data_IF_869270914763
#
_entry.id   IF_869270914763
#
_cell.length_a   1.000
_cell.length_b   1.000
_cell.length_c   1.000
_cell.angle_alpha   90.00
_cell.angle_beta   90.00
_cell.angle_gamma   90.00
#
_symmetry.space_group_name_H-M   'P 1'
#
loop_
_entity.id
_entity.type
_entity.pdbx_description
1 polymer ?
#
# COMPACT_ATOMS: atom_id res chain seq x y z
N UNK A 1 -19.42 18.07 -18.56
CA UNK A 1 -20.75 18.36 -17.67
C UNK A 1 -19.81 16.90 -16.86
N UNK A 2 -18.97 16.22 -16.88
CA UNK A 2 -18.56 15.08 -16.52
C UNK A 2 -16.95 14.89 -15.92
N UNK A 3 -16.50 16.04 -15.26
CA UNK A 3 -15.34 16.25 -14.89
C UNK A 3 -15.28 16.48 -13.40
N UNK A 4 -15.96 15.72 -12.17
CA UNK A 4 -15.63 16.49 -10.97
C UNK A 4 -16.76 15.25 -10.00
N UNK A 5 -15.92 13.85 -10.19
CA UNK A 5 -16.35 13.23 -9.25
C UNK A 5 -15.36 13.19 -8.16
N UNK A 6 -15.64 13.84 -6.97
CA UNK A 6 -15.51 14.45 -6.41
C UNK A 6 -15.12 13.71 -5.09
N UNK A 7 -13.92 14.08 -4.41
CA UNK A 7 -13.70 13.44 -3.30
C UNK A 7 -14.80 12.55 -2.27
N UNK A 8 -15.85 13.71 -2.57
CA UNK A 8 -17.24 13.17 -2.06
C UNK A 8 -17.86 12.26 -2.66
N UNK A 9 -18.26 12.45 -3.93
CA UNK A 9 -18.83 10.75 -4.44
C UNK A 9 -17.97 9.87 -3.78
N UNK A 10 -16.77 9.65 -4.45
CA UNK A 10 -15.94 8.63 -3.71
C UNK A 10 -15.91 8.22 -2.47
N UNK A 11 -16.20 8.92 -1.82
CA UNK A 11 -16.33 8.56 0.00
C UNK A 11 -17.41 8.54 -0.03
N UNK A 12 -18.81 8.54 -0.46
CA UNK A 12 -20.11 8.02 -0.28
C UNK A 12 -19.94 6.61 -1.12
N UNK A 13 -19.78 6.65 -2.45
CA UNK A 13 -19.48 5.01 -2.50
C UNK A 13 -18.49 4.10 -1.95
N UNK A 14 -17.56 4.28 -1.19
CA UNK A 14 -16.49 3.66 -0.34
C UNK A 14 -17.44 3.27 1.32
N UNK A 15 -18.40 4.63 1.49
CA UNK A 15 -19.11 4.37 2.67
C UNK A 15 -20.19 3.10 2.75
N UNK A 16 -20.60 3.03 1.38
CA UNK A 16 -21.71 1.97 1.44
C UNK A 16 -21.01 0.94 1.11
N UNK A 17 -19.88 0.77 -0.12
CA UNK A 17 -18.85 -0.33 -0.36
C UNK A 17 -18.39 -1.17 1.54
N UNK A 18 -18.33 -0.34 2.43
CA UNK A 18 -18.13 0.00 3.54
C UNK A 18 -19.03 -0.91 4.76
N UNK A 19 -20.55 -0.72 4.50
CA UNK A 19 -21.71 -1.24 4.82
C UNK A 19 -21.95 -2.16 4.15
N UNK A 20 -21.83 -2.93 2.84
CA UNK A 20 -21.96 -4.00 2.06
C UNK A 20 -20.53 -5.01 2.93
N UNK A 21 -19.33 -4.83 2.70
CA UNK A 21 -17.72 -5.15 2.95
C UNK A 21 -18.01 -5.45 4.59
N UNK A 22 -18.47 -4.44 5.24
CA UNK A 22 -17.70 -4.22 6.70
C UNK A 22 -16.39 -3.21 6.59
N UNK A 23 -16.25 -2.13 7.30
CA UNK A 23 -14.66 -1.36 7.87
C UNK A 23 -13.91 -2.39 8.00
N UNK A 24 -13.91 -3.17 8.40
CA UNK A 24 -12.98 -4.60 9.14
C UNK A 24 -12.77 -5.00 7.81
N UNK A 25 -13.04 -5.55 7.10
CA UNK A 25 -12.43 -6.71 5.55
C UNK A 25 -11.94 -5.59 4.91
N UNK A 26 -12.07 -4.37 4.96
CA UNK A 26 -11.50 -3.41 3.86
C UNK A 26 -9.27 -3.76 4.37
N UNK A 27 -9.48 -3.36 5.40
CA UNK A 27 -7.78 -3.84 6.09
C UNK A 27 -7.33 -4.87 6.11
N UNK A 28 -7.91 -6.17 6.22
CA UNK A 28 -7.56 -7.39 5.86
C UNK A 28 -7.42 -7.59 4.62
N UNK A 29 -8.38 -6.91 3.73
CA UNK A 29 -8.32 -7.41 2.39
C UNK A 29 -6.66 -6.61 1.57
N UNK A 30 -6.85 -5.28 2.16
CA UNK A 30 -5.64 -4.66 2.17
C UNK A 30 -4.01 -5.30 2.39
N UNK A 31 -3.84 -5.58 3.62
CA UNK A 31 -3.24 -6.29 4.36
C UNK A 31 -2.80 -7.60 3.30
N UNK A 32 -3.41 -8.43 2.78
CA UNK A 32 -3.50 -9.06 1.93
C UNK A 32 -3.17 -8.92 0.06
N UNK A 33 -3.69 -8.07 -0.13
CA UNK A 33 -3.05 -6.80 -1.69
C UNK A 33 -1.81 -6.39 -1.73
N UNK A 34 -1.22 -6.03 -0.20
CA UNK A 34 0.04 -5.38 -0.07
C UNK A 34 1.06 -6.22 -0.08
N UNK A 35 0.98 -7.54 0.33
CA UNK A 35 1.85 -8.30 0.78
C UNK A 35 2.05 -8.99 -0.36
N UNK A 36 0.87 -9.22 -1.10
CA UNK A 36 1.01 -10.48 -2.72
C UNK A 36 1.60 -8.66 -3.42
N UNK A 37 0.90 -7.28 -3.70
CA UNK A 37 1.76 -6.50 -4.67
C UNK A 37 3.11 -6.14 -4.64
N UNK A 38 3.88 -6.32 -2.85
CA UNK A 38 5.60 -6.06 -2.98
C UNK A 38 6.08 -7.46 -2.99
N UNK A 39 5.52 -8.85 -2.78
CA UNK A 39 6.26 -9.89 -3.32
C UNK A 39 6.34 -9.88 -4.85
N UNK A 40 4.74 -9.48 -5.78
CA UNK A 40 5.10 -9.68 -7.29
C UNK A 40 6.02 -8.14 -7.70
N UNK A 41 6.47 -7.10 -7.04
CA UNK A 41 6.99 -6.26 -7.28
C UNK A 41 8.74 -6.79 -7.08
N UNK A 42 8.96 -7.10 -6.42
CA UNK A 42 10.18 -7.70 -5.68
C UNK A 42 10.57 -8.59 -6.91
N UNK A 43 9.55 -9.70 -7.43
CA UNK A 43 9.97 -10.69 -8.10
C UNK A 43 9.95 -9.93 -9.45
N UNK A 44 9.03 -9.05 -10.07
CA UNK A 44 9.27 -8.08 -11.49
C UNK A 44 10.44 -7.30 -11.50
N UNK A 45 10.58 -6.55 -10.41
CA UNK A 45 12.17 -6.24 -10.08
C UNK A 45 13.35 -6.78 -9.80
N UNK A 46 13.34 -8.30 -9.75
CA UNK A 46 14.37 -8.49 -9.79
C UNK A 46 15.60 -8.61 -8.94
N UNK A 47 15.30 -8.59 -7.93
CA UNK A 47 16.23 -8.34 -6.49
C UNK A 47 16.94 -7.31 -6.07
N UNK A 48 17.69 -6.93 -5.19
CA UNK A 48 18.04 -5.48 -4.85
C UNK A 48 17.73 -3.50 -4.94
N UNK A 49 17.58 -3.44 -4.01
CA UNK A 49 17.76 -1.66 -3.67
C UNK A 49 17.24 -0.50 -3.73
N UNK A 50 16.27 -0.74 -2.97
CA UNK A 50 15.65 0.78 -2.45
C UNK A 50 15.40 0.66 -0.68
N UNK A 51 15.84 -0.19 0.29
CA UNK A 51 16.05 0.20 1.41
C UNK A 51 17.45 0.68 1.86
N UNK A 52 17.68 1.95 1.43
CA UNK A 52 19.04 2.42 1.55
C UNK A 52 20.17 1.81 2.49
N UNK A 53 21.38 1.98 2.05
CA UNK A 53 22.58 1.74 3.06
C UNK A 53 22.03 2.51 3.96
N UNK A 54 21.68 2.30 5.67
CA UNK A 54 22.22 2.73 6.73
C UNK A 54 23.41 2.80 7.17
N UNK A 55 24.56 4.01 6.86
CA UNK A 55 25.47 4.45 7.16
C UNK A 55 26.00 3.82 9.15
N UNK A 56 25.77 2.78 8.81
CA UNK A 56 25.98 2.62 10.45
C UNK A 56 27.51 1.85 10.22
N UNK A 57 28.17 1.98 9.85
CA UNK A 57 29.36 0.83 10.06
C UNK A 57 30.67 1.98 9.78
N UNK A 58 30.97 3.03 10.29
CA UNK A 58 31.74 3.68 10.17
C UNK A 58 32.19 4.22 11.48
N UNK A 59 31.67 3.78 13.27
CA UNK A 59 32.34 3.96 14.35
C UNK A 59 32.66 2.67 15.08
N UNK A 60 33.30 1.61 14.62
CA UNK A 60 33.66 0.39 15.26
C UNK A 60 34.55 0.05 14.51
N UNK A 61 36.19 0.90 14.24
CA UNK A 61 37.36 0.77 13.99
C UNK A 61 38.54 1.44 14.96
N UNK A 62 38.99 0.35 16.15
CA UNK A 62 40.05 1.22 16.63
C UNK A 62 41.27 1.14 15.91
#
# INVERSE_FOLDING_TARGET
MLGNIGPLEIGVVLLIALLVFGPKKLPDLGKGLGRGMREFKDGITGADGIAGPSEDEDAQLK
#
